data_IF_020805231200
#
_entry.id   IF_020805231200
#
_cell.length_a   1.000
_cell.length_b   1.000
_cell.length_c   1.000
_cell.angle_alpha   90.00
_cell.angle_beta   90.00
_cell.angle_gamma   90.00
#
_symmetry.space_group_name_H-M   'P 1'
#
loop_
_entity.id
_entity.type
_entity.pdbx_description
1 polymer ?
#
# COMPACT_ATOMS: atom_id res chain seq x y z
N UNK A 1 -21.71 7.10 19.63
CA UNK A 1 -20.27 6.69 20.50
C UNK A 1 -19.87 5.78 19.84
N UNK A 2 -18.98 5.26 19.94
CA UNK A 2 -18.12 3.97 19.26
C UNK A 2 -18.06 2.50 20.38
N UNK A 3 -18.89 1.81 20.14
CA UNK A 3 -18.74 0.17 20.53
C UNK A 3 -17.65 -0.23 21.12
N UNK A 4 -16.97 -0.04 20.30
CA UNK A 4 -15.43 -0.96 20.93
C UNK A 4 -14.15 -0.42 20.35
N UNK A 5 -13.11 -0.52 20.89
CA UNK A 5 -11.70 -0.19 20.52
C UNK A 5 -11.45 -0.44 18.56
N UNK A 6 -11.83 -1.13 18.49
CA UNK A 6 -12.39 -1.85 16.67
C UNK A 6 -12.67 -0.87 16.54
N UNK A 7 -14.19 -0.11 16.46
CA UNK A 7 -14.43 0.49 15.85
C UNK A 7 -14.29 1.93 15.61
N UNK A 8 -13.31 2.05 16.58
CA UNK A 8 -12.50 3.70 16.51
C UNK A 8 -11.65 3.48 15.60
N UNK A 9 -10.55 2.23 15.67
CA UNK A 9 -9.21 1.65 14.77
C UNK A 9 -10.24 1.92 13.11
N UNK A 10 -11.34 0.90 12.89
CA UNK A 10 -11.84 0.76 11.49
C UNK A 10 -12.32 2.52 11.08
N UNK A 11 -12.92 2.99 11.77
CA UNK A 11 -13.24 4.41 11.80
C UNK A 11 -12.13 5.53 11.54
N UNK A 12 -11.00 5.29 11.85
CA UNK A 12 -9.62 6.25 11.39
C UNK A 12 -9.39 5.54 10.08
N UNK A 13 -8.72 3.92 9.78
CA UNK A 13 -9.12 3.60 8.20
C UNK A 13 -9.26 3.73 7.17
N UNK A 14 -11.08 3.97 7.47
CA UNK A 14 -11.77 4.72 6.64
C UNK A 14 -11.33 6.08 6.75
N UNK A 15 -11.81 6.64 7.51
CA UNK A 15 -11.01 8.40 6.73
C UNK A 15 -9.75 8.30 6.33
N UNK A 16 -8.67 7.68 6.56
CA UNK A 16 -7.90 7.74 5.88
C UNK A 16 -7.68 7.10 4.59
N UNK A 17 -8.02 5.72 4.03
CA UNK A 17 -8.52 5.51 2.78
C UNK A 17 -9.29 6.43 1.99
N UNK A 18 -10.19 7.14 2.77
CA UNK A 18 -11.51 8.02 1.82
C UNK A 18 -10.00 9.25 1.28
N UNK A 19 -9.27 10.04 2.01
CA UNK A 19 -8.35 10.59 1.51
C UNK A 19 -7.44 10.38 0.32
N UNK A 20 -7.26 8.84 0.46
CA UNK A 20 -6.33 8.19 -0.30
C UNK A 20 -6.78 7.83 -1.53
N UNK A 21 -8.35 7.50 -1.39
CA UNK A 21 -9.31 7.78 -2.99
C UNK A 21 -8.72 8.81 -3.66
N UNK A 22 -9.50 10.20 -2.23
CA UNK A 22 -9.94 11.34 -3.00
C UNK A 22 -8.51 11.87 -3.64
N UNK A 23 -6.89 11.35 -3.01
CA UNK A 23 -6.01 11.92 -4.07
C UNK A 23 -5.29 10.87 -5.29
N UNK A 24 -5.99 9.99 -5.31
CA UNK A 24 -5.74 8.89 -6.62
C UNK A 24 -6.90 9.06 -7.64
N UNK A 25 -8.15 10.46 -7.28
CA UNK A 25 -8.82 10.84 -8.53
C UNK A 25 -8.07 12.02 -9.08
N UNK A 26 -7.08 12.35 -8.86
CA UNK A 26 -6.73 13.51 -9.33
C UNK A 26 -5.27 13.02 -9.72
N UNK A 27 -4.97 12.02 -10.29
CA UNK A 27 -3.90 11.08 -10.41
C UNK A 27 -4.58 10.45 -11.92
N UNK A 28 -4.08 10.69 -13.11
CA UNK A 28 -3.85 9.90 -14.27
C UNK A 28 -2.88 9.48 -14.66
N UNK A 29 -2.15 8.07 -14.37
CA UNK A 29 -1.20 7.66 -14.96
C UNK A 29 -1.18 6.14 -15.24
N UNK A 30 -0.77 5.77 -16.43
CA UNK A 30 -0.95 4.22 -16.34
C UNK A 30 0.16 3.12 -15.20
N UNK A 31 0.67 4.01 -14.82
CA UNK A 31 2.13 3.15 -13.93
C UNK A 31 0.89 3.47 -12.68
N UNK A 32 0.46 1.95 -11.63
CA UNK A 32 -0.43 2.05 -10.30
C UNK A 32 1.01 2.55 -9.69
N UNK A 33 2.34 1.77 -9.78
CA UNK A 33 2.99 2.00 -8.39
C UNK A 33 3.84 4.06 -8.21
N UNK A 34 3.94 4.54 -9.93
CA UNK A 34 3.81 6.08 -10.00
C UNK A 34 2.92 6.66 -9.16
N UNK A 35 1.39 6.51 -9.78
CA UNK A 35 0.44 7.09 -8.75
C UNK A 35 0.38 6.78 -6.95
N UNK A 36 0.91 5.41 -6.84
CA UNK A 36 1.08 5.22 -5.37
C UNK A 36 2.07 6.53 -5.19
N UNK A 37 3.35 6.53 -5.66
CA UNK A 37 4.56 7.38 -5.49
C UNK A 37 4.28 8.76 -4.95
N UNK A 38 3.19 8.94 -6.16
CA UNK A 38 3.11 10.44 -6.06
C UNK A 38 1.70 10.94 -5.07
N UNK A 39 0.67 10.32 -5.11
CA UNK A 39 -0.68 10.71 -4.89
C UNK A 39 -0.67 10.13 -3.15
N UNK A 40 -0.39 8.86 -3.20
CA UNK A 40 -0.91 8.08 -2.31
C UNK A 40 0.26 8.17 -0.82
N UNK A 41 1.57 8.17 -0.77
CA UNK A 41 2.95 8.34 -0.14
C UNK A 41 2.25 9.86 0.61
N UNK A 42 2.37 10.46 0.34
CA UNK A 42 2.22 12.03 1.01
C UNK A 42 1.17 11.83 2.25
N UNK A 43 0.01 11.57 0.97
CA UNK A 43 -1.27 11.22 2.52
C UNK A 43 -0.57 10.27 3.38
N UNK A 44 -0.71 9.33 3.18
CA UNK A 44 0.04 7.87 4.40
C UNK A 44 0.99 8.69 5.23
N UNK A 45 1.96 9.71 4.97
CA UNK A 45 3.05 10.32 5.88
C UNK A 45 2.75 11.40 6.79
N UNK A 46 1.43 12.70 6.26
CA UNK A 46 0.52 12.82 6.94
C UNK A 46 0.25 12.04 8.41
N UNK A 47 -0.55 11.04 8.29
CA UNK A 47 -0.78 10.08 8.89
C UNK A 47 -0.11 9.09 9.48
N UNK A 48 1.52 9.24 9.62
CA UNK A 48 2.58 8.17 9.70
C UNK A 48 2.13 7.52 11.42
N UNK A 49 1.64 8.83 12.37
CA UNK A 49 1.68 8.35 13.68
C UNK A 49 0.92 7.11 13.88
N UNK A 50 -0.29 8.01 13.51
CA UNK A 50 -1.79 6.79 13.24
C UNK A 50 -1.44 5.25 12.65
N UNK A 51 -0.45 5.64 11.55
CA UNK A 51 -0.43 4.29 10.70
C UNK A 51 0.75 3.09 11.38
N UNK A 52 1.42 3.54 11.87
CA UNK A 52 2.75 3.24 12.69
C UNK A 52 1.61 2.20 13.75
N UNK A 53 0.43 3.15 14.70
CA UNK A 53 -0.11 1.87 15.12
C UNK A 53 -0.88 1.31 14.70
N UNK A 54 -1.38 1.23 13.59
CA UNK A 54 -2.15 0.27 12.79
C UNK A 54 -1.37 -0.72 12.44
N UNK A 55 -0.42 -0.41 12.25
CA UNK A 55 0.71 -1.74 11.10
C UNK A 55 1.76 -2.36 12.23
N UNK A 56 2.00 -1.60 14.14
CA UNK A 56 2.75 -2.38 15.06
C UNK A 56 1.68 -2.72 16.34
N UNK A 57 0.36 -2.28 15.77
CA UNK A 57 -0.38 -2.74 17.27
C UNK A 57 -0.58 -4.36 17.01
N UNK A 58 -1.51 -4.78 18.00
CA UNK A 58 -2.41 -5.47 18.30
C UNK A 58 -3.59 -5.92 17.10
N UNK A 59 -3.86 -4.69 16.40
CA UNK A 59 -4.80 -4.52 15.42
C UNK A 59 -4.24 -5.17 13.94
N UNK A 60 -3.10 -4.64 13.71
CA UNK A 60 -1.74 -5.41 12.37
C UNK A 60 -2.15 -6.56 11.91
N UNK A 61 -2.78 -7.75 13.48
CA UNK A 61 -2.60 -9.06 12.98
C UNK A 61 -3.64 -9.37 12.27
N UNK A 62 -4.87 -8.96 11.75
CA UNK A 62 -5.65 -9.34 10.57
C UNK A 62 -6.75 -8.37 10.63
N UNK A 63 -7.23 -7.48 10.84
CA UNK A 63 -8.64 -6.52 10.58
C UNK A 63 -8.13 -5.01 9.82
N UNK A 64 -7.15 -4.83 9.61
CA UNK A 64 -6.20 -3.90 9.22
C UNK A 64 -5.74 -4.16 7.91
N UNK A 65 -4.88 -5.59 8.01
CA UNK A 65 -4.33 -6.03 6.26
C UNK A 65 -5.06 -6.60 5.85
N UNK A 66 -6.27 -7.24 6.32
CA UNK A 66 -7.78 -7.69 5.35
C UNK A 66 -8.51 -6.55 4.50
N UNK A 67 -8.40 -5.31 5.51
CA UNK A 67 -9.36 -4.50 5.44
C UNK A 67 -8.12 -3.92 4.03
N UNK A 68 -7.08 -3.61 4.11
CA UNK A 68 -5.67 -2.91 2.97
C UNK A 68 -6.07 -3.94 1.50
N UNK A 69 -6.05 -5.47 2.06
CA UNK A 69 -5.84 -6.24 1.21
C UNK A 69 -7.39 -5.67 0.30
N UNK A 70 -8.35 -5.84 0.59
CA UNK A 70 -9.67 -6.19 -0.20
C UNK A 70 -9.89 -5.10 -0.58
N UNK A 71 -9.53 -4.13 -0.01
CA UNK A 71 -9.87 -2.26 -0.89
C UNK A 71 -8.98 -2.43 -1.99
N UNK A 72 -7.36 -2.65 -2.02
CA UNK A 72 -6.38 -2.11 -2.84
C UNK A 72 -6.47 -3.16 -4.05
N UNK A 73 -6.47 -4.11 -3.37
CA UNK A 73 -6.72 -5.23 -4.36
C UNK A 73 -8.03 -5.10 -5.58
N UNK A 74 -8.85 -5.11 -5.36
CA UNK A 74 -10.32 -4.33 -6.32
C UNK A 74 -9.18 -3.21 -7.02
N UNK A 75 -9.17 -2.20 -6.33
CA UNK A 75 -8.25 -0.92 -6.82
C UNK A 75 -7.10 -1.09 -8.12
N UNK A 76 -6.49 -2.33 -7.48
CA UNK A 76 -5.17 -3.03 -8.70
C UNK A 76 -5.50 -3.71 -10.18
N UNK A 77 -6.79 -4.09 -9.70
CA UNK A 77 -7.27 -5.24 -11.14
C UNK A 77 -6.96 -4.65 -12.27
N UNK A 78 -7.85 -3.30 -12.45
CA UNK A 78 -7.93 -2.94 -13.85
C UNK A 78 -6.70 -2.73 -14.29
N UNK A 79 -5.46 -2.43 -13.78
CA UNK A 79 -4.07 -2.79 -13.95
C UNK A 79 -3.51 -3.75 -14.71
N UNK A 80 -4.02 -4.95 -14.46
CA UNK A 80 -4.04 -6.34 -14.73
C UNK A 80 -4.82 -6.85 -16.18
N UNK A 81 -5.67 -5.52 -16.96
CA UNK A 81 -6.62 -6.15 -17.80
C UNK A 81 -6.21 -6.72 -19.31
N UNK A 82 -4.91 -6.53 -19.42
CA UNK A 82 -4.63 -7.18 -20.13
C UNK A 82 -3.02 -8.37 -19.62
N UNK A 83 -3.18 -8.88 -19.03
CA UNK A 83 -2.49 -9.75 -18.37
C UNK A 83 -2.71 -11.19 -19.09
N UNK A 84 -1.53 -11.61 -19.94
CA UNK A 84 -1.20 -12.75 -20.69
C UNK A 84 -0.97 -13.74 -19.69
N UNK A 85 -2.27 -14.74 -19.40
CA UNK A 85 -1.96 -15.96 -18.71
C UNK A 85 -1.44 -16.91 -19.55
N UNK A 86 -0.57 -16.68 -21.00
CA UNK A 86 -0.36 -18.15 -21.51
C UNK A 86 1.54 -17.95 -21.24
N UNK A 87 2.16 -16.54 -21.23
CA UNK A 87 3.54 -16.23 -21.01
C UNK A 87 3.77 -16.03 -19.45
N UNK A 88 2.71 -15.49 -18.45
CA UNK A 88 2.96 -15.21 -17.24
C UNK A 88 3.19 -16.89 -16.26
N UNK A 89 4.38 -16.59 -15.21
CA UNK A 89 4.46 -17.87 -14.48
C UNK A 89 3.59 -17.84 -12.86
N UNK A 90 2.76 -16.87 -13.25
CA UNK A 90 1.30 -17.66 -12.16
C UNK A 90 -0.06 -16.73 -12.92
N UNK A 91 -1.09 -16.89 -12.00
CA UNK A 91 -2.53 -16.60 -12.11
C UNK A 91 -2.59 -14.82 -11.83
N UNK A 92 -3.57 -14.48 -12.75
CA UNK A 92 -3.81 -13.20 -12.93
C UNK A 92 -4.32 -12.77 -11.27
N UNK A 93 -4.72 -13.33 -10.63
CA UNK A 93 -5.40 -13.45 -9.13
C UNK A 93 -3.94 -13.61 -8.31
N UNK A 94 -2.86 -14.24 -8.49
CA UNK A 94 -2.01 -14.61 -7.71
C UNK A 94 -1.20 -13.26 -7.80
N UNK A 95 -1.16 -12.65 -9.19
CA UNK A 95 -0.37 -11.42 -9.54
C UNK A 95 -0.68 -10.57 -8.87
N UNK A 96 -2.10 -10.10 -8.86
CA UNK A 96 -2.52 -9.15 -8.55
C UNK A 96 -2.21 -9.21 -7.00
N UNK A 97 -2.51 -10.41 -6.28
CA UNK A 97 -2.55 -10.62 -4.83
C UNK A 97 -0.57 -10.40 -4.19
N UNK A 98 0.21 -10.93 -4.84
CA UNK A 98 1.21 -10.44 -4.77
C UNK A 98 1.81 -9.47 -4.60
N UNK A 99 1.32 -8.67 -5.76
CA UNK A 99 1.56 -7.18 -6.34
C UNK A 99 0.82 -6.71 -4.92
N UNK A 100 0.00 -6.37 -4.95
CA UNK A 100 -0.49 -5.57 -3.08
C UNK A 100 0.14 -5.86 -2.28
N UNK A 101 0.67 -7.24 -1.96
CA UNK A 101 1.31 -7.48 -0.61
C UNK A 101 2.38 -6.82 -0.60
N UNK A 102 3.25 -7.10 -1.46
CA UNK A 102 4.73 -6.32 -1.40
C UNK A 102 4.52 -5.22 -1.85
N UNK A 103 3.72 -4.25 -2.23
CA UNK A 103 3.81 -2.78 -2.36
C UNK A 103 3.08 -2.28 -0.44
N UNK A 104 2.22 -2.92 -0.12
CA UNK A 104 2.18 -2.78 1.47
C UNK A 104 2.97 -2.85 2.23
N UNK A 105 4.25 -4.30 2.17
CA UNK A 105 4.91 -4.32 3.13
C UNK A 105 6.08 -3.11 2.88
N UNK A 106 6.26 -2.90 1.58
CA UNK A 106 7.40 -1.83 1.36
C UNK A 106 7.02 -0.80 2.59
N UNK A 107 5.42 -0.20 2.00
CA UNK A 107 4.85 1.28 2.93
C UNK A 107 4.82 0.87 4.19
N UNK A 108 4.21 -0.20 4.64
CA UNK A 108 4.41 -0.37 6.36
C UNK A 108 5.54 -0.51 6.54
N UNK A 109 7.03 -1.09 6.01
CA UNK A 109 8.25 -1.30 6.43
C UNK A 109 8.69 0.22 6.89
N UNK A 110 8.34 1.14 5.67
CA UNK A 110 8.68 2.71 5.69
C UNK A 110 7.97 3.25 6.78
N UNK A 111 6.79 3.07 6.92
CA UNK A 111 6.23 4.34 7.85
C UNK A 111 6.05 3.66 8.98
N UNK A 112 6.60 2.19 9.76
CA UNK A 112 6.83 2.04 10.98
C UNK A 112 8.35 2.05 11.32
N UNK A 113 9.08 2.88 10.38
CA UNK A 113 10.66 3.07 11.28
C UNK A 113 10.76 4.05 12.10
N UNK A 114 11.34 4.70 12.94
CA UNK A 114 11.84 5.39 14.01
C UNK A 114 11.18 6.97 13.59
N UNK A 115 11.76 7.15 12.53
CA UNK A 115 11.31 8.27 11.84
C UNK A 115 11.28 7.64 10.39
N UNK A 116 10.18 8.18 9.51
CA UNK A 116 10.23 7.88 8.44
C UNK A 116 10.81 8.57 7.60
N UNK A 117 11.52 8.72 6.44
CA UNK A 117 11.79 9.46 5.54
C UNK A 117 10.72 10.22 4.85
N UNK A 118 10.99 11.31 4.38
CA UNK A 118 10.15 12.24 4.27
C UNK A 118 9.72 11.43 2.66
N UNK A 119 8.31 11.91 2.08
CA UNK A 119 7.51 11.30 0.71
C UNK A 119 8.60 11.76 -0.41
N UNK A 120 8.90 12.58 -0.06
CA UNK A 120 9.76 13.51 -2.01
C UNK A 120 10.77 12.47 -1.86
N UNK A 121 11.40 12.08 -1.04
CA UNK A 121 13.36 11.20 -0.61
C UNK A 121 12.59 9.84 -1.05
N UNK A 122 11.61 9.55 -0.34
CA UNK A 122 11.64 8.50 -0.29
C UNK A 122 11.11 7.28 -1.43
N UNK A 123 10.08 8.74 -2.64
CA UNK A 123 9.84 7.91 -3.67
C UNK A 123 10.46 7.70 -4.74
N UNK A 124 11.57 7.84 -4.95
CA UNK A 124 12.83 6.99 -5.40
C UNK A 124 12.84 5.70 -4.78
N UNK A 125 13.55 5.76 -3.54
CA UNK A 125 13.43 4.70 -3.14
C UNK A 125 11.91 3.43 -3.46
N UNK A 126 11.35 3.67 -3.44
CA UNK A 126 9.59 3.07 -3.35
C UNK A 126 9.99 2.39 -4.64
N UNK A 127 10.12 3.64 -5.71
CA UNK A 127 9.84 3.52 -7.26
C UNK A 127 11.09 2.08 -7.41
N UNK A 128 12.33 2.22 -6.75
CA UNK A 128 13.59 1.54 -7.41
C UNK A 128 12.61 -0.05 -6.66
N UNK A 129 12.67 -0.09 -5.19
CA UNK A 129 12.39 -1.33 -4.69
C UNK A 129 10.95 -2.28 -5.34
N UNK A 130 10.28 -1.36 -5.96
CA UNK A 130 8.92 -1.68 -6.66
C UNK A 130 9.60 -2.01 -8.14
N UNK A 131 10.38 -2.05 -8.70
CA UNK A 131 11.29 -2.48 -9.48
C UNK A 131 12.08 -3.39 -9.83
N UNK A 132 12.79 -3.85 -8.59
CA UNK A 132 14.11 -4.29 -8.24
C UNK A 132 13.74 -6.04 -7.93
N UNK A 133 14.41 -6.84 -8.40
CA UNK A 133 13.99 -8.33 -8.38
C UNK A 133 14.46 -8.21 -6.30
N UNK A 134 13.44 -9.44 -6.09
CA UNK A 134 14.05 -9.32 -4.37
C UNK A 134 15.52 -9.65 -4.16
N UNK A 135 15.92 -10.57 -5.26
CA UNK A 135 17.30 -10.95 -5.10
C UNK A 135 18.44 -10.38 -5.16
N UNK A 136 17.92 -9.05 -5.79
CA UNK A 136 19.14 -8.33 -5.75
C UNK A 136 19.26 -7.25 -4.44
N UNK A 137 18.04 -6.82 -3.75
CA UNK A 137 17.97 -7.02 -1.80
C UNK A 137 18.79 -7.31 -1.07
N UNK A 138 19.19 -8.97 -1.39
CA UNK A 138 20.06 -9.49 -0.64
C UNK A 138 20.85 -9.83 -0.99
N UNK A 139 21.79 -9.80 -2.50
CA UNK A 139 23.17 -9.66 -2.87
C UNK A 139 23.12 -8.09 -3.47
N UNK A 140 23.42 -6.84 -3.07
CA UNK A 140 22.87 -5.42 -3.48
C UNK A 140 24.56 -5.13 -4.60
#
# INVERSE_FOLDING_TARGET
>A
LFNSPSAILQYIAQQIDAQVIAALDNYSDDDPLMMIADAVLPVLYQHNHTLKILYTGHYANGEWLTFLKNSYQKWAAPFFDNYDITTAPVSRKFAIELTVKTTLSIISTWLTQPVPTPPDQFRQTFLHLTRTPIIELICP
#
